data_IF_327198836414
#
_entry.id   IF_327198836414
#
_cell.length_a   1.000
_cell.length_b   1.000
_cell.length_c   1.000
_cell.angle_alpha   90.00
_cell.angle_beta   90.00
_cell.angle_gamma   90.00
#
_symmetry.space_group_name_H-M   'P 1'
#
loop_
_entity.id
_entity.type
_entity.pdbx_description
1 polymer ?
#
# COMPACT_ATOMS: atom_id res chain seq x y z
N UNK A 1 -15.76 -5.74 39.82
CA UNK A 1 -15.10 -6.31 39.28
C UNK A 1 -15.38 -6.41 37.39
N UNK A 2 -14.64 -5.18 36.85
CA UNK A 2 -14.71 -5.28 35.38
C UNK A 2 -14.14 -6.35 34.06
N UNK A 3 -14.22 -7.28 33.20
CA UNK A 3 -13.49 -7.72 32.37
C UNK A 3 -14.10 -7.17 31.20
N UNK A 4 -13.72 -5.93 30.74
CA UNK A 4 -13.63 -5.34 29.58
C UNK A 4 -12.58 -4.68 29.09
N UNK A 5 -10.93 -4.80 29.72
CA UNK A 5 -9.88 -3.87 29.03
C UNK A 5 -9.05 -4.59 28.05
N UNK A 6 -8.83 -5.93 28.14
CA UNK A 6 -8.34 -6.54 27.16
C UNK A 6 -8.44 -6.82 25.69
N UNK A 7 -9.74 -6.44 25.46
CA UNK A 7 -10.39 -6.79 24.13
C UNK A 7 -10.80 -5.70 23.15
N UNK A 8 -10.62 -4.65 24.28
CA UNK A 8 -10.46 -3.31 23.12
C UNK A 8 -9.29 -2.89 22.48
N UNK A 9 -8.02 -3.30 23.34
CA UNK A 9 -6.95 -3.32 23.36
C UNK A 9 -6.13 -3.94 21.79
N UNK A 10 -6.67 -5.23 21.86
CA UNK A 10 -6.73 -6.05 20.70
C UNK A 10 -7.47 -5.65 19.63
N UNK A 11 -8.58 -5.22 19.59
CA UNK A 11 -9.16 -4.63 18.33
C UNK A 11 -8.91 -3.60 17.89
N UNK A 12 -8.54 -2.75 18.90
CA UNK A 12 -7.68 -1.37 18.30
C UNK A 12 -6.01 -1.58 17.95
N UNK A 13 -5.30 -2.72 18.13
CA UNK A 13 -4.26 -3.24 17.59
C UNK A 13 -4.06 -3.89 16.08
N UNK A 14 -5.27 -4.66 16.38
CA UNK A 14 -5.37 -5.38 14.96
C UNK A 14 -6.18 -4.37 13.99
N UNK A 15 -7.20 -3.38 13.96
CA UNK A 15 -6.99 -2.26 13.84
C UNK A 15 -5.79 -1.43 12.41
N UNK A 16 -4.88 -1.17 13.85
CA UNK A 16 -3.67 -0.21 13.69
C UNK A 16 -2.86 -1.19 12.75
N UNK A 17 -3.31 -2.70 12.92
CA UNK A 17 -2.16 -3.56 12.03
C UNK A 17 -2.67 -3.34 10.54
N UNK A 18 -4.08 -3.57 10.17
CA UNK A 18 -4.72 -3.14 9.47
C UNK A 18 -4.59 -1.75 8.46
N UNK A 19 -4.03 -0.69 9.16
CA UNK A 19 -3.96 0.37 8.55
C UNK A 19 -1.93 0.62 8.28
N UNK A 20 -1.46 -0.54 8.84
CA UNK A 20 0.22 -0.24 8.52
C UNK A 20 0.37 -0.85 7.22
N UNK A 21 1.20 -0.19 6.36
CA UNK A 21 1.30 -0.63 4.93
C UNK A 21 1.78 -1.84 5.21
N UNK A 22 1.63 -3.10 4.14
CA UNK A 22 2.08 -4.72 4.44
C UNK A 22 3.78 -4.35 3.59
N UNK A 23 4.30 -3.85 3.71
CA UNK A 23 5.75 -3.53 2.74
C UNK A 23 6.28 -2.64 3.45
N UNK A 24 7.66 -2.90 3.73
CA UNK A 24 8.57 -2.41 4.22
C UNK A 24 9.62 -1.66 3.71
N UNK A 25 9.89 -0.44 3.01
CA UNK A 25 10.24 0.08 2.39
C UNK A 25 12.02 0.22 3.25
N UNK A 26 13.19 -0.74 2.68
CA UNK A 26 14.56 -0.85 3.64
C UNK A 26 15.64 0.26 2.95
N UNK A 27 15.37 0.51 1.34
CA UNK A 27 15.95 1.85 1.39
C UNK A 27 16.72 1.89 -0.10
N UNK A 28 17.80 1.92 -0.37
CA UNK A 28 18.77 2.61 -1.90
C UNK A 28 20.15 2.02 -1.82
N UNK A 29 20.20 0.85 -2.88
CA UNK A 29 21.12 0.54 -3.47
C UNK A 29 21.96 0.33 -4.77
N UNK A 30 22.89 0.67 -5.06
CA UNK A 30 23.14 1.18 -6.24
C UNK A 30 21.97 1.18 -7.82
N UNK A 31 21.42 2.50 -7.22
CA UNK A 31 20.02 2.81 -8.32
C UNK A 31 18.79 1.74 -7.91
N UNK A 32 19.05 0.78 -7.04
CA UNK A 32 17.89 -0.10 -6.76
C UNK A 32 17.15 0.00 -5.48
N UNK A 33 15.84 -0.41 -5.46
CA UNK A 33 15.10 -0.14 -4.69
C UNK A 33 14.87 -1.44 -3.51
N UNK A 34 15.33 -1.06 -2.58
CA UNK A 34 15.25 -2.15 -1.40
C UNK A 34 14.07 -2.41 -0.42
N UNK A 35 13.18 -3.65 -0.63
CA UNK A 35 11.91 -3.63 -0.25
C UNK A 35 11.14 -4.62 0.94
N UNK A 36 10.97 -5.07 1.78
CA UNK A 36 10.51 -6.26 2.49
C UNK A 36 8.86 -6.46 2.06
N UNK A 37 8.88 -7.63 1.55
CA UNK A 37 7.62 -7.93 1.31
C UNK A 37 6.45 -8.22 2.27
N UNK A 38 5.03 -7.94 1.61
CA UNK A 38 4.32 -8.69 2.83
C UNK A 38 4.03 -10.11 3.30
N UNK A 39 5.00 -10.95 2.94
CA UNK A 39 5.27 -12.04 3.18
C UNK A 39 6.79 -12.03 4.06
N UNK A 40 7.86 -11.11 4.38
CA UNK A 40 8.52 -10.94 4.97
C UNK A 40 9.79 -11.11 3.88
N UNK A 41 9.66 -11.09 3.07
CA UNK A 41 10.97 -11.43 2.02
C UNK A 41 11.96 -10.21 1.65
N UNK A 42 12.53 -10.13 1.71
CA UNK A 42 13.50 -8.91 0.87
C UNK A 42 13.69 -9.46 -0.44
N UNK A 43 13.69 -8.27 -1.33
CA UNK A 43 13.55 -8.15 -2.86
C UNK A 43 13.93 -6.66 -3.32
N UNK A 44 15.07 -6.73 -3.77
CA UNK A 44 15.30 -5.64 -4.73
C UNK A 44 14.76 -5.14 -6.08
N UNK A 45 14.44 -4.26 -6.30
CA UNK A 45 13.35 -4.17 -7.26
C UNK A 45 14.38 -2.78 -8.68
N UNK A 46 14.38 -2.55 -9.54
CA UNK A 46 14.68 -1.64 -10.44
C UNK A 46 14.01 -0.47 -10.61
N UNK A 47 14.01 0.30 -11.37
CA UNK A 47 12.85 1.50 -11.21
C UNK A 47 11.81 0.96 -12.47
N UNK A 48 11.93 0.46 -13.93
CA UNK A 48 10.44 -0.11 -14.55
C UNK A 48 9.86 -1.23 -13.63
N UNK A 49 10.50 -2.10 -12.56
CA UNK A 49 9.95 -2.89 -11.83
C UNK A 49 8.68 -2.12 -11.36
N UNK A 50 8.89 -1.54 -10.56
CA UNK A 50 8.17 -0.82 -9.33
C UNK A 50 6.72 -0.12 -10.16
N UNK A 51 7.11 0.87 -11.59
CA UNK A 51 6.10 0.61 -12.25
C UNK A 51 4.97 -0.52 -12.57
N UNK A 52 5.40 -1.68 -12.81
CA UNK A 52 4.89 -2.76 -13.24
C UNK A 52 3.67 -3.26 -12.04
N UNK A 53 2.83 -3.00 -12.58
CA UNK A 53 1.35 -3.70 -11.65
C UNK A 53 1.24 -5.06 -10.96
N UNK A 54 2.05 -5.97 -11.77
CA UNK A 54 2.08 -7.08 -11.08
C UNK A 54 3.02 -7.61 -10.16
N UNK A 55 4.27 -6.47 -10.44
CA UNK A 55 5.56 -6.74 -9.41
C UNK A 55 5.32 -5.72 -8.37
N UNK A 56 4.64 -4.80 -8.41
CA UNK A 56 3.95 -3.95 -7.34
C UNK A 56 3.07 -5.21 -6.29
N UNK A 57 2.07 -5.79 -6.85
CA UNK A 57 0.92 -6.53 -6.09
C UNK A 57 1.34 -7.53 -5.60
N UNK A 58 3.05 -8.59 -6.31
CA UNK A 58 3.52 -9.12 -5.80
C UNK A 58 4.21 -9.08 -4.27
N UNK A 59 4.75 -7.50 -4.11
CA UNK A 59 5.48 -7.27 -2.84
C UNK A 59 4.17 -7.13 -1.99
N UNK A 60 2.72 -7.19 -1.90
CA UNK A 60 1.36 -7.30 -1.28
C UNK A 60 0.71 -8.58 -1.37
N UNK A 61 1.39 -9.45 -1.76
CA UNK A 61 0.53 -10.89 -1.77
C UNK A 61 -0.58 -10.96 -2.19
N UNK A 62 -0.48 -10.37 -3.72
CA UNK A 62 -1.65 -10.41 -4.29
C UNK A 62 -2.95 -9.47 -3.79
N UNK A 63 -2.58 -8.89 -2.46
CA UNK A 63 -3.88 -8.24 -1.85
C UNK A 63 -3.59 -6.76 -1.80
N UNK A 64 -4.37 -6.05 -2.96
CA UNK A 64 -4.33 -4.17 -3.27
C UNK A 64 -5.50 -3.84 -2.29
N UNK A 65 -5.77 -4.44 -1.16
CA UNK A 65 -6.76 -3.41 -0.47
C UNK A 65 -5.78 -2.28 0.03
N UNK A 66 -4.49 -2.15 0.41
CA UNK A 66 -4.08 -0.99 0.95
C UNK A 66 -3.69 -0.26 0.36
N UNK A 67 -3.64 -0.58 -1.24
CA UNK A 67 -2.72 0.39 -2.39
C UNK A 67 -4.38 1.37 -2.94
N UNK A 68 -5.67 0.19 -2.91
CA UNK A 68 -7.16 0.66 -3.34
C UNK A 68 -7.14 1.77 -2.12
N UNK A 69 -6.63 1.72 -0.95
CA UNK A 69 -7.35 2.89 -0.02
C UNK A 69 -6.29 4.50 -0.10
N UNK A 70 -4.61 4.11 -0.21
CA UNK A 70 -4.14 4.73 -0.64
C UNK A 70 -3.91 5.81 -1.59
N UNK A 71 -4.16 4.82 -2.17
CA UNK A 71 -3.66 5.20 -3.59
C UNK A 71 -5.12 4.88 -4.95
N UNK A 72 -6.40 5.31 -4.83
CA UNK A 72 -7.31 5.00 -5.23
C UNK A 72 -7.28 5.37 -6.72
N UNK A 73 -7.91 4.67 -7.17
CA UNK A 73 -7.97 4.76 -8.59
C UNK A 73 -9.56 4.32 -9.51
N UNK A 74 -10.15 6.11 -9.45
CA UNK A 74 -11.61 6.33 -9.69
C UNK A 74 -11.78 6.19 -11.34
N UNK A 75 -12.92 5.24 -11.28
CA UNK A 75 -13.79 5.21 -12.91
C UNK A 75 -15.84 5.79 -12.36
N UNK A 76 -15.76 6.57 -13.66
CA UNK A 76 -17.43 6.92 -13.77
C UNK A 76 -18.03 5.52 -14.15
N UNK A 77 -19.00 4.91 -13.52
CA UNK A 77 -20.11 3.25 -13.58
C UNK A 77 -20.72 4.46 -13.36
N UNK A 78 -21.57 4.22 -15.23
CA UNK A 78 -23.09 4.11 -15.19
C UNK A 78 -24.14 3.22 -14.66
N UNK A 79 -24.71 3.52 -13.97
CA UNK A 79 -26.24 1.99 -12.80
C UNK A 79 -26.93 2.62 -13.38
N UNK A 80 -27.98 1.78 -14.07
CA UNK A 80 -28.87 1.76 -14.31
C UNK A 80 -30.42 1.60 -13.19
N UNK A 81 -31.32 2.13 -12.82
CA UNK A 81 -31.81 2.38 -11.90
C UNK A 81 -33.00 1.17 -12.39
N UNK A 82 -33.60 0.33 -11.58
CA UNK A 82 -35.12 0.01 -11.68
C UNK A 82 -36.48 0.82 -12.42
N UNK A 83 -36.03 1.82 -12.37
CA UNK A 83 -37.13 2.72 -12.81
C UNK A 83 -36.46 3.35 -14.36
N UNK A 84 -35.31 2.85 -14.98
CA UNK A 84 -34.86 3.31 -16.03
C UNK A 84 -33.75 4.25 -16.24
N UNK A 85 -33.96 5.08 -14.79
CA UNK A 85 -32.69 6.21 -15.19
C UNK A 85 -31.66 5.45 -14.71
N UNK A 86 -30.56 6.69 -15.39
CA UNK A 86 -29.07 5.97 -15.37
C UNK A 86 -28.75 7.06 -14.30
N UNK A 87 -27.53 7.04 -13.73
CA UNK A 87 -26.55 7.28 -12.50
C UNK A 87 -25.33 6.94 -12.82
N UNK A 88 -24.28 8.41 -12.73
CA UNK A 88 -23.25 8.33 -12.73
C UNK A 88 -22.83 7.77 -11.42
N UNK A 89 -22.00 7.14 -10.78
CA UNK A 89 -21.10 7.07 -9.67
C UNK A 89 -20.08 6.82 -9.99
N UNK A 90 -19.38 7.30 -9.23
CA UNK A 90 -17.58 7.38 -8.95
C UNK A 90 -17.30 6.04 -8.27
N UNK A 91 -16.78 5.18 -8.95
CA UNK A 91 -15.81 3.99 -7.47
C UNK A 91 -14.61 4.10 -7.72
N UNK A 92 -14.56 2.81 -6.87
CA UNK A 92 -12.85 2.80 -6.81
C UNK A 92 -12.54 1.40 -7.77
N UNK A 93 -11.64 1.36 -9.12
CA UNK A 93 -12.16 -0.02 -9.59
C UNK A 93 -10.29 -0.48 -9.57
N UNK A 94 -9.50 0.21 -9.23
CA UNK A 94 -8.49 -0.08 -8.99
C UNK A 94 -7.10 0.90 -8.26
N UNK A 95 -6.15 0.80 -7.89
CA UNK A 95 -5.18 2.00 -7.85
C UNK A 95 -4.77 2.87 -8.56
N UNK A 96 -3.92 3.84 -8.23
CA UNK A 96 -3.32 4.88 -9.15
C UNK A 96 -1.83 3.99 -9.24
N UNK A 97 -1.03 3.55 -10.24
CA UNK A 97 0.16 2.97 -10.32
C UNK A 97 1.26 4.05 -10.20
N UNK A 98 0.87 5.26 -10.76
CA UNK A 98 2.10 6.15 -10.92
C UNK A 98 2.20 6.64 -9.68
N UNK A 99 0.69 7.18 -8.91
CA UNK A 99 1.18 7.26 -7.46
C UNK A 99 2.30 6.49 -6.40
N UNK A 100 1.70 4.95 -6.57
CA UNK A 100 1.91 3.77 -5.63
C UNK A 100 3.84 4.02 -6.06
N UNK A 101 4.05 3.78 -7.43
CA UNK A 101 5.28 3.63 -7.76
C UNK A 101 6.40 4.97 -7.01
N UNK A 102 5.70 5.70 -7.41
CA UNK A 102 6.24 7.52 -6.64
C UNK A 102 6.46 7.12 -4.88
N UNK A 103 5.22 6.79 -4.43
CA UNK A 103 5.34 6.50 -3.09
C UNK A 103 6.63 5.52 -2.76
N UNK A 104 6.42 4.17 -2.93
CA UNK A 104 7.86 3.30 -3.38
C UNK A 104 9.07 4.17 -2.97
N UNK A 105 8.94 4.73 -4.46
CA UNK A 105 10.54 5.36 -4.59
C UNK A 105 10.97 6.19 -3.57
N UNK A 106 9.73 6.71 -3.14
CA UNK A 106 10.20 8.41 -2.26
C UNK A 106 10.58 7.76 -1.13
N UNK A 107 9.83 6.77 -0.26
CA UNK A 107 9.84 5.95 0.77
C UNK A 107 11.29 5.00 1.04
N UNK A 108 11.47 4.39 -0.29
CA UNK A 108 13.16 3.79 -0.11
C UNK A 108 14.11 4.79 -0.03
N UNK A 109 14.03 5.85 -0.59
CA UNK A 109 14.98 6.97 -0.66
C UNK A 109 15.25 7.73 0.64
N UNK A 110 14.07 8.23 1.77
CA UNK A 110 13.91 8.37 3.23
C UNK A 110 14.25 7.59 3.92
N UNK A 111 14.31 6.10 3.75
CA UNK A 111 14.62 4.95 4.38
C UNK A 111 16.34 4.89 4.25
N UNK A 112 16.82 5.20 3.15
CA UNK A 112 18.41 5.08 3.09
C UNK A 112 19.15 6.35 3.70
N UNK A 113 18.20 7.75 3.69
CA UNK A 113 19.07 8.42 4.63
C UNK A 113 18.58 8.35 5.52
N UNK A 114 17.57 8.28 7.03
CA UNK A 114 17.54 7.43 7.87
C UNK A 114 18.26 6.57 8.58
N UNK A 115 18.73 5.94 7.59
CA UNK A 115 19.73 4.76 8.20
C UNK A 115 21.20 5.41 8.19
N UNK A 116 21.44 6.80 7.67
CA UNK A 116 22.38 7.14 7.64
C UNK A 116 22.48 8.54 9.18
N UNK A 117 21.67 8.33 9.24
CA UNK A 117 21.26 9.62 10.46
C UNK A 117 21.21 9.15 11.64
N UNK A 118 21.05 7.49 11.91
CA UNK A 118 21.33 6.93 13.16
C UNK A 118 22.86 6.26 13.80
N UNK A 119 24.09 6.65 13.21
CA UNK A 119 25.41 7.01 13.34
C UNK A 119 25.68 7.88 14.16
N UNK A 120 25.59 8.12 15.36
CA UNK A 120 25.75 9.04 16.31
C UNK A 120 26.60 7.97 17.81
#
# INVERSE_FOLDING_TARGET
>A
MSPTSTQKTRLQNALDEAKACPITPLGMGDGLYLIRDAAGDERTLLPRQIDNRHIVMSLFLGDDTWLRQNFPKYAHVYAKNPDGSVIAESRIVDFNREQASDWIANACFNAANAAFAGGE
#
